data_IF_285850891247
#
_entry.id   IF_285850891247
#
_cell.length_a   1.000
_cell.length_b   1.000
_cell.length_c   1.000
_cell.angle_alpha   90.00
_cell.angle_beta   90.00
_cell.angle_gamma   90.00
#
_symmetry.space_group_name_H-M   'P 1'
#
loop_
_entity.id
_entity.type
_entity.pdbx_description
1 polymer ?
#
# COMPACT_ATOMS: atom_id res chain seq x y z
N UNK A 1 -1.42 -20.47 -26.54
CA UNK A 1 -1.12 -21.49 -27.39
C UNK A 1 -1.66 -21.24 -29.12
N UNK A 2 0.01 -21.79 -29.39
CA UNK A 2 -0.16 -21.67 -31.18
C UNK A 2 -1.39 -22.73 -31.49
N UNK A 3 -1.96 -22.20 -32.13
CA UNK A 3 -3.56 -23.19 -32.95
C UNK A 3 -2.33 -24.25 -33.41
N UNK A 4 -2.82 -25.68 -32.82
CA UNK A 4 -2.27 -26.52 -33.81
C UNK A 4 -2.55 -26.81 -35.02
N UNK A 5 -1.13 -26.95 -35.82
CA UNK A 5 -1.03 -27.05 -36.92
C UNK A 5 -2.14 -27.97 -37.55
N UNK A 6 -2.28 -29.19 -36.73
CA UNK A 6 -3.67 -30.38 -36.94
C UNK A 6 -4.83 -29.15 -37.09
N UNK A 7 -5.59 -28.37 -36.54
CA UNK A 7 -6.62 -27.90 -36.46
C UNK A 7 -7.26 -27.26 -37.60
N UNK A 8 -5.82 -26.69 -38.23
CA UNK A 8 -6.05 -25.80 -39.50
C UNK A 8 -5.89 -27.00 -40.39
N UNK A 9 -5.00 -27.44 -40.37
CA UNK A 9 -4.91 -28.83 -41.44
C UNK A 9 -6.54 -29.06 -41.12
N UNK A 10 -7.51 -30.43 -40.60
CA UNK A 10 -8.78 -30.25 -40.28
C UNK A 10 -9.65 -29.74 -40.78
N UNK A 11 -9.75 -28.36 -40.84
CA UNK A 11 -10.56 -27.43 -41.48
C UNK A 11 -10.15 -27.37 -43.54
N UNK A 12 -9.42 -27.25 -43.27
CA UNK A 12 -8.46 -27.49 -44.89
C UNK A 12 -9.26 -28.29 -45.20
N UNK A 13 -9.06 -29.67 -44.86
CA UNK A 13 -9.71 -31.17 -45.11
C UNK A 13 -11.14 -31.34 -45.21
N UNK A 14 -11.93 -30.48 -44.66
CA UNK A 14 -13.68 -30.90 -44.84
C UNK A 14 -13.93 -29.39 -45.94
N UNK A 15 -13.08 -28.54 -46.19
CA UNK A 15 -13.52 -27.37 -46.64
C UNK A 15 -14.18 -27.65 -48.19
N UNK A 16 -13.42 -28.83 -48.52
CA UNK A 16 -14.70 -28.66 -49.91
C UNK A 16 -15.41 -29.48 -49.97
N UNK A 17 -16.27 -30.65 -48.54
CA UNK A 17 -17.37 -30.79 -48.28
C UNK A 17 -18.34 -29.74 -48.36
N UNK A 18 -17.65 -29.01 -47.52
CA UNK A 18 -18.89 -27.84 -46.83
C UNK A 18 -18.89 -26.99 -48.17
N UNK A 19 -17.94 -26.98 -49.24
CA UNK A 19 -18.60 -26.44 -50.65
C UNK A 19 -19.44 -27.07 -51.41
N UNK A 20 -19.51 -28.23 -51.42
CA UNK A 20 -20.36 -29.21 -52.02
C UNK A 20 -21.72 -28.82 -51.60
N UNK A 21 -22.05 -28.79 -49.81
CA UNK A 21 -22.83 -28.57 -49.26
C UNK A 21 -23.38 -27.49 -49.50
N UNK A 22 -23.33 -25.96 -49.44
CA UNK A 22 -23.30 -25.09 -49.87
C UNK A 22 -23.93 -25.05 -51.40
N UNK A 23 -23.47 -25.54 -52.44
CA UNK A 23 -23.93 -25.61 -53.76
C UNK A 23 -24.97 -26.11 -53.81
N UNK A 24 -25.78 -27.72 -52.88
CA UNK A 24 -26.27 -28.30 -52.49
C UNK A 24 -28.19 -27.68 -51.87
N UNK A 25 -27.38 -27.13 -51.44
CA UNK A 25 -28.39 -26.33 -50.69
C UNK A 25 -28.78 -24.79 -51.18
N UNK A 26 -28.07 -24.56 -52.36
CA UNK A 26 -28.15 -23.24 -53.41
C UNK A 26 -29.22 -23.83 -54.13
N UNK A 27 -28.79 -24.74 -54.81
CA UNK A 27 -29.93 -25.79 -55.71
C UNK A 27 -31.42 -26.15 -55.11
N UNK A 28 -31.56 -25.79 -53.79
CA UNK A 28 -32.51 -26.67 -53.07
C UNK A 28 -32.81 -27.71 -53.24
N UNK A 29 -31.92 -28.50 -52.87
CA UNK A 29 -31.53 -30.18 -52.70
C UNK A 29 -31.42 -30.21 -50.74
N UNK A 30 -32.21 -31.25 -50.47
CA UNK A 30 -32.70 -31.73 -48.97
C UNK A 30 -31.05 -32.13 -48.52
N UNK A 31 -30.82 -31.63 -47.23
CA UNK A 31 -28.99 -32.17 -46.67
C UNK A 31 -29.39 -33.06 -46.06
N UNK A 32 -28.29 -34.43 -46.14
CA UNK A 32 -28.05 -35.30 -45.63
C UNK A 32 -27.52 -35.52 -43.92
N UNK A 33 -27.88 -36.35 -43.54
CA UNK A 33 -27.15 -36.34 -41.83
C UNK A 33 -25.69 -35.81 -41.87
N UNK A 34 -24.95 -36.59 -42.84
CA UNK A 34 -23.21 -36.34 -43.09
C UNK A 34 -23.16 -34.95 -43.15
N UNK A 35 -23.91 -34.32 -44.29
CA UNK A 35 -23.67 -33.07 -44.76
C UNK A 35 -24.20 -31.85 -42.93
N UNK A 36 -25.33 -32.39 -42.40
CA UNK A 36 -25.24 -31.70 -41.30
C UNK A 36 -24.29 -31.95 -40.69
N UNK A 37 -23.85 -32.99 -40.16
CA UNK A 37 -22.87 -33.33 -38.87
C UNK A 37 -21.39 -32.18 -39.48
N UNK A 38 -20.99 -32.39 -40.93
CA UNK A 38 -20.10 -31.51 -41.34
C UNK A 38 -20.39 -30.26 -41.18
N UNK A 39 -21.20 -29.40 -41.42
CA UNK A 39 -21.82 -28.42 -40.68
C UNK A 39 -21.73 -27.66 -39.44
N UNK A 40 -21.96 -29.29 -38.58
CA UNK A 40 -22.12 -28.75 -37.24
C UNK A 40 -20.71 -28.70 -36.40
N UNK A 41 -19.55 -29.93 -37.18
CA UNK A 41 -18.09 -29.79 -36.44
C UNK A 41 -18.07 -28.32 -37.28
N UNK A 42 -17.77 -27.89 -38.69
CA UNK A 42 -17.26 -26.79 -38.70
C UNK A 42 -17.87 -25.65 -37.53
N UNK A 43 -19.31 -25.32 -37.54
CA UNK A 43 -19.30 -24.59 -36.33
C UNK A 43 -18.84 -24.76 -35.04
N UNK A 44 -18.82 -25.85 -34.78
CA UNK A 44 -17.95 -25.98 -33.46
C UNK A 44 -16.79 -25.97 -33.54
N UNK A 45 -15.75 -25.95 -34.48
CA UNK A 45 -14.61 -25.80 -34.61
C UNK A 45 -14.11 -23.90 -34.58
N UNK A 46 -15.04 -23.39 -35.05
CA UNK A 46 -15.09 -21.89 -35.22
C UNK A 46 -15.53 -21.37 -33.79
N UNK A 47 -16.89 -21.63 -33.40
CA UNK A 47 -17.16 -21.21 -31.56
C UNK A 47 -15.60 -21.86 -30.82
N UNK A 48 -14.99 -23.16 -30.69
CA UNK A 48 -13.91 -23.50 -30.15
C UNK A 48 -12.61 -22.03 -30.27
N UNK A 49 -12.53 -21.75 -31.56
CA UNK A 49 -11.76 -21.39 -32.27
C UNK A 49 -11.43 -19.39 -31.62
N UNK A 50 -13.21 -18.92 -31.61
CA UNK A 50 -13.49 -17.92 -30.86
C UNK A 50 -13.02 -17.93 -29.26
N UNK A 51 -13.42 -19.15 -28.66
CA UNK A 51 -13.22 -19.29 -27.14
C UNK A 51 -11.35 -19.26 -26.70
N UNK A 52 -10.84 -19.77 -27.86
CA UNK A 52 -9.20 -19.36 -27.40
C UNK A 52 -9.02 -18.30 -27.36
N UNK A 53 -8.97 -17.72 -28.49
CA UNK A 53 -8.73 -15.92 -28.85
C UNK A 53 -9.28 -15.41 -27.36
N UNK A 54 -10.56 -15.39 -26.96
CA UNK A 54 -10.82 -14.96 -25.56
C UNK A 54 -10.29 -15.22 -24.58
N UNK A 55 -9.66 -16.34 -24.18
CA UNK A 55 -9.02 -17.00 -23.30
C UNK A 55 -7.66 -16.52 -23.42
N UNK A 56 -6.82 -15.96 -24.40
CA UNK A 56 -5.65 -15.52 -24.61
C UNK A 56 -5.89 -14.12 -24.74
N UNK A 57 -6.96 -13.57 -24.31
CA UNK A 57 -7.15 -12.05 -24.48
C UNK A 57 -7.41 -11.74 -22.72
N UNK A 58 -8.23 -12.66 -21.62
CA UNK A 58 -8.34 -13.06 -20.75
C UNK A 58 -6.52 -13.05 -19.78
N UNK A 59 -5.72 -14.20 -20.68
CA UNK A 59 -4.83 -14.29 -20.10
C UNK A 59 -3.83 -12.89 -20.07
N UNK A 60 -3.70 -12.23 -21.02
CA UNK A 60 -3.40 -10.88 -21.21
C UNK A 60 -3.69 -10.05 -20.03
N UNK A 61 -4.87 -9.92 -20.01
CA UNK A 61 -5.51 -8.74 -19.09
C UNK A 61 -4.99 -9.39 -17.57
N UNK A 62 -5.50 -10.63 -17.40
CA UNK A 62 -5.18 -10.97 -16.11
C UNK A 62 -2.67 -10.66 -15.70
N UNK A 63 -2.17 -10.95 -16.82
CA UNK A 63 -0.92 -10.24 -16.85
C UNK A 63 -0.58 -9.14 -16.60
N UNK A 64 -1.49 -8.00 -17.42
CA UNK A 64 -1.73 -6.75 -17.05
C UNK A 64 -1.93 -6.70 -15.65
N UNK A 65 -3.11 -7.13 -14.98
CA UNK A 65 -3.74 -6.55 -13.99
C UNK A 65 -2.37 -7.29 -13.07
N UNK A 66 -1.84 -8.52 -12.87
CA UNK A 66 -0.78 -8.73 -12.19
C UNK A 66 0.19 -7.65 -11.78
N UNK A 67 1.44 -7.01 -13.20
CA UNK A 67 1.98 -6.19 -13.32
C UNK A 67 1.46 -4.73 -12.37
N UNK A 68 0.64 -4.51 -12.49
CA UNK A 68 -0.50 -3.25 -11.94
C UNK A 68 -0.42 -3.23 -10.64
N UNK A 69 -0.82 -4.58 -9.82
CA UNK A 69 -0.65 -4.89 -8.25
C UNK A 69 0.74 -5.15 -7.88
N UNK A 70 1.80 -5.84 -8.62
CA UNK A 70 3.12 -5.06 -8.18
C UNK A 70 3.64 -4.05 -8.04
N UNK A 71 3.62 -3.05 -9.40
CA UNK A 71 3.73 -1.45 -8.84
C UNK A 71 3.37 -0.93 -7.84
N UNK A 72 2.02 -1.45 -7.47
CA UNK A 72 1.31 -0.48 -6.74
C UNK A 72 1.67 -0.90 -5.29
N UNK A 73 2.21 -2.74 -5.38
CA UNK A 73 2.76 -3.30 -3.88
C UNK A 73 4.29 -2.41 -3.60
N UNK A 74 4.93 -2.20 -4.73
CA UNK A 74 6.12 -1.39 -4.70
C UNK A 74 6.07 -0.17 -3.99
N UNK A 75 5.23 0.43 -4.84
CA UNK A 75 4.55 2.02 -4.16
C UNK A 75 4.46 1.89 -3.09
N UNK A 76 3.38 1.01 -2.28
CA UNK A 76 2.95 1.40 -0.81
C UNK A 76 4.30 0.71 -0.26
N UNK A 77 4.77 -0.14 -1.06
CA UNK A 77 6.35 -0.53 -0.06
C UNK A 77 7.32 0.85 0.51
N UNK A 78 7.48 1.24 -0.44
CA UNK A 78 7.99 2.27 -0.78
C UNK A 78 7.84 3.60 0.39
N UNK A 79 6.31 4.05 0.46
CA UNK A 79 5.54 4.92 1.31
C UNK A 79 6.17 4.53 2.96
N UNK A 80 5.63 3.20 2.86
CA UNK A 80 6.08 2.84 3.92
C UNK A 80 7.75 2.89 5.31
N UNK A 81 8.26 2.61 4.11
CA UNK A 81 9.12 2.92 4.89
C UNK A 81 10.24 4.45 4.76
N UNK A 82 9.05 5.34 3.79
CA UNK A 82 9.14 6.52 4.03
C UNK A 82 8.24 7.07 5.32
N UNK A 83 7.16 6.61 5.89
CA UNK A 83 6.29 6.63 7.21
C UNK A 83 7.71 6.06 8.12
N UNK A 84 8.00 5.17 8.04
CA UNK A 84 8.89 4.83 9.57
C UNK A 84 10.54 5.94 9.45
N UNK A 85 10.97 5.95 8.68
CA UNK A 85 11.78 6.85 8.28
C UNK A 85 11.52 8.11 9.27
N UNK A 86 10.22 9.09 9.12
CA UNK A 86 9.60 9.93 9.80
C UNK A 86 9.06 9.65 11.50
N UNK A 87 8.96 8.46 11.43
CA UNK A 87 8.46 8.10 12.98
C UNK A 87 9.79 8.56 13.74
N UNK A 88 10.89 7.06 13.09
CA UNK A 88 12.11 7.42 13.71
C UNK A 88 12.58 8.91 14.17
N UNK A 89 12.52 9.62 13.18
CA UNK A 89 12.90 11.58 13.49
C UNK A 89 11.87 12.07 14.87
N UNK A 90 10.48 11.64 14.72
CA UNK A 90 9.82 12.14 15.91
C UNK A 90 10.39 11.85 16.93
N UNK A 91 10.68 10.58 17.36
CA UNK A 91 10.97 9.46 18.14
C UNK A 91 12.45 10.39 18.84
N UNK A 92 13.44 10.53 17.77
CA UNK A 92 14.35 11.10 18.29
C UNK A 92 13.81 12.83 18.47
N UNK A 93 13.21 13.72 17.93
CA UNK A 93 12.56 14.64 18.66
C UNK A 93 11.99 14.56 19.91
N UNK A 94 11.31 13.76 20.27
CA UNK A 94 10.58 13.40 21.68
C UNK A 94 11.64 13.21 22.57
N UNK A 95 12.60 12.71 22.27
CA UNK A 95 13.43 11.91 23.68
C UNK A 95 14.40 13.69 23.29
N UNK A 96 14.61 14.41 22.75
CA UNK A 96 15.44 15.76 22.74
C UNK A 96 14.21 16.51 23.36
N UNK A 97 12.80 16.79 23.85
CA UNK A 97 12.18 16.95 24.51
C UNK A 97 12.00 16.91 25.54
N UNK A 98 12.08 15.36 25.65
CA UNK A 98 12.29 14.95 27.71
C UNK A 98 13.49 15.58 27.80
N UNK A 99 14.59 15.35 27.89
CA UNK A 99 15.63 15.88 27.99
C UNK A 99 15.53 17.24 28.06
N UNK A 100 15.17 18.41 27.63
CA UNK A 100 14.80 19.66 27.69
C UNK A 100 14.04 20.27 28.74
N UNK A 101 12.98 18.89 29.30
CA UNK A 101 11.86 19.02 29.86
C UNK A 101 12.56 18.75 31.70
N UNK A 102 13.38 17.43 31.62
CA UNK A 102 13.82 17.51 32.56
C UNK A 102 15.10 18.20 32.90
N UNK A 103 15.77 19.33 32.30
CA UNK A 103 16.72 20.31 32.15
C UNK A 103 16.06 21.39 33.03
N UNK A 104 14.80 21.93 32.14
CA UNK A 104 13.72 22.61 32.84
C UNK A 104 13.19 22.77 34.19
N UNK A 105 13.22 21.45 34.40
CA UNK A 105 12.30 21.09 35.57
C UNK A 105 13.73 21.49 36.96
N UNK A 106 15.25 20.63 36.41
CA UNK A 106 15.90 21.00 37.89
C UNK A 106 16.45 22.58 37.94
N UNK A 107 16.00 23.16 36.79
CA UNK A 107 16.69 24.94 36.77
C UNK A 107 15.23 25.21 37.49
N UNK A 108 14.33 24.60 37.66
CA UNK A 108 13.34 25.58 38.43
C UNK A 108 13.26 25.25 39.73
N UNK A 109 13.74 23.91 39.82
CA UNK A 109 13.91 23.10 41.30
C UNK A 109 15.29 24.00 42.18
N UNK A 110 16.22 24.27 41.50
CA UNK A 110 17.31 25.19 41.86
C UNK A 110 17.10 26.51 42.20
N UNK A 111 15.81 27.33 41.02
CA UNK A 111 15.40 28.89 41.49
C UNK A 111 14.83 28.82 42.20
N UNK A 112 13.91 27.56 43.20
CA UNK A 112 13.49 27.97 44.14
C UNK A 112 13.93 27.99 45.49
N UNK A 113 14.74 27.18 45.39
CA UNK A 113 15.71 26.34 46.29
C UNK A 113 16.24 27.60 46.47
N UNK A 114 16.92 28.11 45.50
CA UNK A 114 17.78 29.72 46.05
C UNK A 114 17.21 30.71 46.11
N UNK A 115 15.90 31.17 46.12
CA UNK A 115 14.91 32.28 46.75
C UNK A 115 14.54 31.72 47.97
N UNK A 116 14.49 30.32 48.08
CA UNK A 116 14.16 30.22 50.07
C UNK A 116 14.92 30.41 50.51
N UNK A 117 16.35 29.89 50.45
CA UNK A 117 17.95 30.21 50.77
C UNK A 117 17.86 31.44 50.73
N UNK A 118 17.88 32.57 49.61
CA UNK A 118 18.09 33.76 49.91
C UNK A 118 17.08 34.53 51.17
N UNK A 119 16.06 34.34 50.96
CA UNK A 119 14.86 35.04 52.33
C UNK A 119 15.39 34.22 53.28
N UNK A 120 15.18 33.21 53.71
CA UNK A 120 16.16 32.72 54.99
C UNK A 120 16.83 33.35 55.82
N UNK A 121 18.52 33.49 54.86
CA UNK A 121 19.35 34.21 55.16
C UNK A 121 18.86 35.59 55.66
N UNK A 122 18.23 36.78 54.99
CA UNK A 122 17.24 37.60 55.08
C UNK A 122 16.54 37.85 56.29
N UNK A 123 15.88 36.97 56.50
CA UNK A 123 15.30 37.32 57.82
C UNK A 123 16.03 36.08 59.16
N UNK A 124 17.33 36.09 58.84
CA UNK A 124 18.63 35.16 59.96
C UNK A 124 19.04 36.75 60.45
N UNK A 125 19.24 37.54 59.41
CA UNK A 125 19.92 38.96 59.20
C UNK A 125 19.09 40.01 59.96
N UNK A 126 17.97 39.89 59.51
CA UNK A 126 16.35 40.41 60.35
C UNK A 126 16.82 40.65 61.82
N UNK A 127 16.44 39.39 62.18
CA UNK A 127 16.17 38.46 63.31
C UNK A 127 17.69 39.34 64.19
N UNK A 128 18.71 38.98 63.98
CA UNK A 128 19.91 39.30 64.36
C UNK A 128 19.83 40.89 65.00
N UNK A 129 19.73 41.67 63.64
CA UNK A 129 19.27 43.15 63.55
C UNK A 129 18.61 43.20 65.11
N UNK A 130 18.03 43.03 64.77
CA UNK A 130 16.61 43.01 66.47
C UNK A 130 17.06 42.67 67.81
N UNK A 131 17.80 41.66 67.90
CA UNK A 131 18.44 41.57 68.60
C UNK A 131 19.72 42.23 69.63
N UNK A 132 20.30 42.69 68.53
CA UNK A 132 21.22 43.84 69.29
C UNK A 132 20.38 44.63 69.09
N UNK A 133 19.63 45.40 68.59
CA UNK A 133 19.03 46.64 68.58
C UNK A 133 18.53 46.41 70.17
N UNK A 134 17.75 45.23 70.32
CA UNK A 134 17.11 45.41 71.76
C UNK A 134 18.07 45.22 72.66
N UNK A 135 18.99 44.87 73.31
CA UNK A 135 20.45 44.70 74.25
C UNK A 135 20.76 46.31 74.27
N UNK A 136 21.14 46.86 73.21
CA UNK A 136 21.32 48.30 73.27
C UNK A 136 20.09 49.02 73.93
N UNK A 137 18.91 49.27 73.82
CA UNK A 137 18.13 49.70 74.55
C UNK A 137 18.14 49.28 76.03
N UNK A 138 17.87 47.70 76.45
CA UNK A 138 18.17 47.31 77.43
C UNK A 138 18.99 47.96 78.63
N UNK A 139 20.00 49.00 78.09
CA UNK A 139 21.31 49.15 78.60
C UNK A 139 21.56 50.69 78.64
N UNK A 140 20.18 51.35 78.10
CA UNK A 140 20.12 52.07 78.47
C UNK A 140 19.10 52.34 79.65
#
# INVERSE_FOLDING_TARGET
MDKTRVDDMLIEMITPKVKEIEEKFSRGEGLSQDDINTLLLKSQYNHINHLDLKLNEVTQSVMALEAKFDQKFVGLESKFVGLESRFAELESRFVGLEAKFELFTEKMEHSIQKALNRNMWSLFAMMGFFLTLSKVIDKF
#
